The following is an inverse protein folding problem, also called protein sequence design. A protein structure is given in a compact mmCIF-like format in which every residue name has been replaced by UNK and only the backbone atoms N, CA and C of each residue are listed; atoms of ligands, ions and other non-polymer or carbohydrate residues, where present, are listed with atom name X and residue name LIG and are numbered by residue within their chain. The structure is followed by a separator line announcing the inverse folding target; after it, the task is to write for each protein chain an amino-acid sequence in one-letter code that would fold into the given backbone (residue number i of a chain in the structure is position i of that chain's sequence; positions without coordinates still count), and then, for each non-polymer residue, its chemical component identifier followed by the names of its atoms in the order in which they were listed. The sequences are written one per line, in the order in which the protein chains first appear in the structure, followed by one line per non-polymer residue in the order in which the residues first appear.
data_IF_816996493238
#
_entry.id   IF_816996493238
#
_cell.length_a   1.000
_cell.length_b   1.000
_cell.length_c   1.000
_cell.angle_alpha   90.00
_cell.angle_beta   90.00
_cell.angle_gamma   90.00
#
_symmetry.space_group_name_H-M   'P 1'
#
loop_
_entity.id
_entity.type
_entity.pdbx_description
1 polymer ?
#
# COMPACT_ATOMS: atom_id res chain seq x y z
N UNK A 1 6.63 -12.88 -15.64
CA UNK A 1 7.52 -12.02 -15.20
C UNK A 1 7.30 -12.56 -13.32
N UNK A 2 8.94 -13.05 -12.90
CA UNK A 2 9.06 -13.42 -11.71
C UNK A 2 9.34 -12.74 -10.57
N UNK A 3 8.37 -13.14 -9.72
CA UNK A 3 8.89 -12.36 -8.17
C UNK A 3 10.35 -11.89 -8.05
N UNK A 4 10.69 -11.01 -7.28
CA UNK A 4 11.98 -10.48 -6.62
C UNK A 4 12.49 -11.84 -6.18
N UNK A 5 13.87 -11.86 -6.23
CA UNK A 5 15.00 -13.18 -5.85
C UNK A 5 14.56 -13.29 -4.04
N UNK A 6 14.29 -11.74 -3.54
CA UNK A 6 14.22 -12.44 -1.93
C UNK A 6 12.88 -12.78 -1.83
N UNK A 7 11.83 -12.57 -2.47
CA UNK A 7 10.26 -13.36 -2.25
C UNK A 7 10.11 -14.56 -2.81
N UNK A 8 11.27 -15.04 -4.00
CA UNK A 8 11.41 -16.30 -3.79
C UNK A 8 12.27 -17.22 -2.96
N UNK A 9 12.71 -16.76 -2.58
CA UNK A 9 13.45 -16.96 -0.86
C UNK A 9 12.76 -17.38 0.14
N UNK A 10 11.70 -16.07 0.41
CA UNK A 10 11.02 -16.28 1.55
C UNK A 10 9.87 -17.32 1.68
N UNK A 11 9.63 -17.41 0.13
CA UNK A 11 7.95 -18.49 -0.68
C UNK A 11 8.96 -19.34 0.26
N UNK A 12 10.01 -20.03 -0.49
CA UNK A 12 10.29 -20.90 -0.02
C UNK A 12 11.07 -21.54 1.35
N UNK A 13 11.49 -20.89 1.82
CA UNK A 13 11.96 -20.48 3.53
C UNK A 13 10.51 -20.69 4.74
N UNK A 14 9.53 -20.35 3.64
CA UNK A 14 8.16 -20.15 4.59
C UNK A 14 7.45 -21.72 4.86
N UNK A 15 7.46 -22.63 3.72
CA UNK A 15 7.24 -23.83 3.19
C UNK A 15 5.61 -24.09 2.57
N UNK A 16 5.49 -23.03 2.24
CA UNK A 16 4.08 -23.10 1.69
C UNK A 16 3.48 -23.55 0.81
N UNK A 17 4.01 -24.57 0.68
CA UNK A 17 3.13 -26.17 -0.14
C UNK A 17 2.61 -26.47 0.48
N UNK A 18 1.97 -26.41 1.95
CA UNK A 18 1.20 -27.06 2.89
C UNK A 18 1.24 -26.75 4.18
N UNK A 19 -0.03 -25.69 4.15
CA UNK A 19 -0.38 -25.64 5.53
C UNK A 19 -1.28 -24.50 5.71
N UNK A 20 -2.71 -24.62 5.11
CA UNK A 20 -3.97 -23.76 5.91
C UNK A 20 -4.18 -24.20 7.34
N UNK A 21 -3.97 -23.05 8.07
CA UNK A 21 -4.88 -23.44 9.35
C UNK A 21 -4.84 -21.74 9.77
N UNK A 22 -5.87 -21.31 10.34
CA UNK A 22 -6.34 -20.90 11.45
C UNK A 22 -5.40 -19.33 11.77
N UNK A 23 -6.06 -18.44 11.42
CA UNK A 23 -5.70 -16.99 12.63
C UNK A 23 -5.82 -16.88 13.97
N UNK A 24 -4.64 -16.53 14.83
CA UNK A 24 -5.51 -16.54 16.36
C UNK A 24 -5.69 -14.81 16.35
N UNK A 25 -6.70 -14.69 16.69
CA UNK A 25 -7.09 -13.05 17.08
C UNK A 25 -6.22 -13.30 18.91
N UNK A 26 -5.09 -12.13 18.70
CA UNK A 26 -4.64 -11.86 19.52
C UNK A 26 -4.81 -10.51 20.54
N UNK A 27 -5.54 -10.92 21.67
CA UNK A 27 -5.79 -9.61 22.57
C UNK A 27 -4.51 -9.66 23.36
N UNK A 28 -4.04 -9.28 23.98
CA UNK A 28 -2.91 -9.06 24.74
C UNK A 28 -2.31 -8.13 24.99
N UNK A 29 -1.73 -6.95 25.49
CA UNK A 29 -0.99 -6.00 26.22
C UNK A 29 0.33 -6.64 26.33
N UNK A 30 1.26 -6.96 25.37
CA UNK A 30 2.86 -7.23 25.64
C UNK A 30 3.60 -6.40 26.26
N UNK A 31 3.74 -5.98 27.03
CA UNK A 31 4.94 -5.05 27.80
C UNK A 31 6.22 -5.52 27.34
N UNK A 32 6.63 -5.06 26.92
CA UNK A 32 8.10 -5.35 26.22
C UNK A 32 9.78 -4.55 27.42
N UNK A 33 9.97 -5.30 27.68
CA UNK A 33 11.10 -4.57 28.67
C UNK A 33 11.85 -3.63 27.97
N UNK A 34 11.88 -2.49 28.66
CA UNK A 34 12.38 -0.79 28.67
C UNK A 34 13.77 -0.63 28.49
N UNK A 35 14.81 -1.61 28.12
CA UNK A 35 16.27 -1.27 27.73
C UNK A 35 16.79 -2.10 27.15
N UNK A 36 16.13 -2.69 26.09
CA UNK A 36 16.85 -3.05 24.87
C UNK A 36 16.72 -2.23 23.13
N UNK A 37 16.02 -1.50 23.64
CA UNK A 37 16.07 -1.00 21.84
C UNK A 37 17.49 0.52 21.17
N UNK A 38 18.59 -0.59 21.38
CA UNK A 38 19.48 0.30 20.88
C UNK A 38 18.77 0.93 19.66
N UNK A 39 19.25 1.91 19.07
CA UNK A 39 19.03 2.37 17.17
C UNK A 39 19.27 1.24 16.65
N UNK A 40 18.49 0.64 16.09
CA UNK A 40 18.53 -0.43 14.70
C UNK A 40 18.58 0.54 13.80
N UNK A 41 19.74 0.68 13.16
CA UNK A 41 19.91 1.21 11.79
C UNK A 41 19.11 0.88 10.60
N UNK A 42 18.04 1.87 10.25
CA UNK A 42 16.86 1.37 8.98
C UNK A 42 18.13 0.92 7.85
N UNK A 43 17.40 -0.26 7.16
CA UNK A 43 18.63 -0.52 6.05
C UNK A 43 18.25 -0.02 5.06
N UNK A 44 18.75 0.68 4.05
CA UNK A 44 18.63 1.24 2.72
C UNK A 44 17.82 -0.23 1.81
N UNK A 45 16.66 0.80 1.67
CA UNK A 45 15.84 0.36 0.72
C UNK A 45 14.20 1.41 0.65
N UNK A 46 13.62 0.81 -0.37
CA UNK A 46 12.20 1.30 -0.45
C UNK A 46 10.59 0.45 0.30
N UNK A 47 10.07 1.12 1.11
CA UNK A 47 9.19 0.99 2.44
C UNK A 47 8.35 1.37 1.36
N UNK A 48 6.85 0.79 1.46
CA UNK A 48 5.49 1.09 1.13
C UNK A 48 4.42 1.09 2.46
N UNK A 49 4.62 1.89 3.39
CA UNK A 49 3.64 1.47 4.27
C UNK A 49 2.71 2.17 3.70
N UNK A 50 1.17 1.36 4.27
CA UNK A 50 -0.11 1.96 3.79
C UNK A 50 -1.03 1.56 4.81
N UNK A 51 -2.11 2.19 4.79
CA UNK A 51 -3.46 2.34 5.76
C UNK A 51 -4.47 1.81 4.93
N UNK A 52 -5.39 2.11 6.07
CA UNK A 52 -7.16 2.16 5.31
C UNK A 52 -8.01 2.99 6.18
N UNK A 53 -8.88 2.60 6.55
CA UNK A 53 -9.21 4.06 7.44
C UNK A 53 -8.66 4.49 8.87
N UNK A 54 -8.88 5.50 9.01
CA UNK A 54 -8.14 6.71 10.30
C UNK A 54 -9.37 7.32 10.58
N UNK A 55 -10.08 6.75 11.67
CA UNK A 55 -10.78 6.96 12.48
C UNK A 55 -10.29 8.50 13.30
N UNK A 56 -11.27 9.51 13.72
CA UNK A 56 -11.04 11.04 13.85
C UNK A 56 -10.44 10.69 15.02
N UNK A 57 -10.44 9.88 16.18
CA UNK A 57 -9.41 9.62 17.04
C UNK A 57 -7.99 9.40 17.00
N UNK A 58 -7.60 8.96 16.25
CA UNK A 58 -6.75 8.21 15.38
C UNK A 58 -5.74 9.57 14.68
N UNK A 59 -6.13 10.14 14.49
CA UNK A 59 -5.30 11.75 13.61
C UNK A 59 -4.15 11.91 14.75
N UNK A 60 -4.18 11.91 15.76
CA UNK A 60 -2.42 12.63 16.27
C UNK A 60 -1.65 11.04 16.49
N UNK A 61 -2.55 9.88 16.48
CA UNK A 61 -1.26 8.70 16.18
C UNK A 61 -1.13 8.71 14.55
N UNK A 62 -1.76 8.81 13.85
CA UNK A 62 -1.22 8.65 12.38
C UNK A 62 -0.12 9.91 12.15
N UNK A 63 -0.50 11.24 12.63
CA UNK A 63 0.53 12.43 12.81
C UNK A 63 1.80 11.63 13.14
N UNK A 64 1.71 11.02 14.84
CA UNK A 64 2.89 10.70 15.09
C UNK A 64 4.26 9.70 14.40
N UNK A 65 2.72 8.89 13.86
CA UNK A 65 3.68 7.79 13.00
C UNK A 65 4.36 8.35 11.41
N UNK A 66 3.42 9.09 11.16
CA UNK A 66 4.42 10.00 9.58
C UNK A 66 5.36 10.97 10.30
N UNK A 67 5.10 11.37 11.44
CA UNK A 67 6.56 12.31 11.60
C UNK A 67 7.70 11.42 11.96
N UNK A 68 7.44 9.73 12.73
CA UNK A 68 8.49 9.35 13.12
C UNK A 68 9.20 8.54 11.86
N UNK A 69 8.15 8.42 11.03
CA UNK A 69 8.71 7.64 9.47
C UNK A 69 10.35 9.02 8.93
N UNK A 70 9.39 10.23 8.89
CA UNK A 70 9.91 11.56 8.70
C UNK A 70 11.43 11.13 8.90
N UNK A 71 11.75 11.38 10.35
CA UNK A 71 12.52 11.21 10.75
C UNK A 71 13.90 10.16 10.56
N UNK A 72 13.17 8.79 9.82
CA UNK A 72 14.02 7.90 9.84
C UNK A 72 14.39 7.58 8.23
N UNK A 73 13.79 8.60 7.59
CA UNK A 73 14.18 8.77 5.79
C UNK A 73 13.02 9.47 5.66
N UNK A 74 13.16 10.29 4.19
CA UNK A 74 12.95 10.73 3.38
C UNK A 74 10.75 10.08 2.83
N UNK A 75 9.81 10.89 3.00
CA UNK A 75 8.77 10.74 2.64
C UNK A 75 8.39 11.01 0.81
N UNK A 76 8.59 10.12 0.08
CA UNK A 76 8.13 10.57 -1.41
C UNK A 76 7.11 10.26 -2.00
N UNK A 77 6.57 10.70 -3.72
CA UNK A 77 5.82 10.30 -3.96
C UNK A 77 6.08 8.54 -5.15
N UNK A 78 4.51 8.14 -5.26
CA UNK A 78 4.88 6.69 -6.45
C UNK A 78 5.63 6.74 -7.14
N UNK A 79 5.71 8.25 -8.09
CA UNK A 79 6.34 8.08 -8.99
C UNK A 79 8.13 8.26 -9.14
N UNK A 80 8.73 9.35 -7.86
CA UNK A 80 9.92 9.30 -7.49
C UNK A 80 10.19 7.45 -7.09
N UNK A 81 9.29 6.90 -6.19
CA UNK A 81 9.73 5.41 -5.35
C UNK A 81 9.88 4.56 -7.15
N UNK A 82 9.04 4.67 -7.96
CA UNK A 82 9.30 3.68 -9.08
C UNK A 82 10.18 4.23 -10.05
N UNK A 83 11.01 5.62 -9.70
CA UNK A 83 12.37 5.62 -10.49
C UNK A 83 13.49 5.28 -9.53
N UNK A 84 13.29 5.84 -8.51
CA UNK A 84 14.78 5.02 -7.48
C UNK A 84 14.36 3.14 -8.09
N UNK A 85 12.92 2.65 -8.02
CA UNK A 85 13.23 1.28 -7.99
C UNK A 85 13.93 0.44 -9.56
N UNK A 86 14.11 1.66 -10.60
CA UNK A 86 14.47 1.60 -11.82
C UNK A 86 16.36 1.78 -11.80
N UNK A 87 16.88 2.22 -10.59
CA UNK A 87 18.34 2.36 -10.51
C UNK A 87 18.65 3.45 -10.35
N UNK A 88 17.86 4.78 -10.81
CA UNK A 88 18.41 6.31 -11.30
C UNK A 88 19.38 6.83 -10.26
N UNK A 89 19.09 5.90 -9.11
CA UNK A 89 20.29 6.48 -7.72
C UNK A 89 20.44 5.88 -6.97
N UNK A 90 21.51 5.70 -6.17
CA UNK A 90 21.67 4.99 -4.88
C UNK A 90 20.80 4.65 -3.78
N UNK A 91 19.69 4.15 -3.14
CA UNK A 91 19.65 4.19 -1.89
C UNK A 91 20.52 4.01 -0.39
N UNK A 92 20.56 5.13 -0.02
CA UNK A 92 21.51 5.09 1.31
C UNK A 92 21.43 4.92 2.06
N UNK A 93 19.70 4.84 2.36
CA UNK A 93 19.24 4.62 3.42
C UNK A 93 17.34 4.52 3.40
N UNK A 94 16.71 4.26 4.41
CA UNK A 94 14.97 3.92 4.15
C UNK A 94 14.55 5.21 3.59
N UNK A 95 14.01 4.76 2.85
CA UNK A 95 12.64 5.93 1.92
C UNK A 95 11.16 5.52 1.84
N UNK A 96 10.47 5.98 2.30
CA UNK A 96 8.91 5.74 2.59
C UNK A 96 7.88 6.30 1.04
N UNK A 97 7.72 5.55 0.91
CA UNK A 97 6.27 5.93 -0.32
C UNK A 97 4.87 5.54 0.77
N UNK A 98 4.22 6.50 0.77
CA UNK A 98 2.74 6.41 1.36
C UNK A 98 1.52 5.82 1.01
N UNK A 99 0.55 5.03 1.14
CA UNK A 99 -0.49 4.68 0.40
C UNK A 99 -1.91 4.20 1.08
N UNK A 100 -3.09 4.47 0.91
CA UNK A 100 -4.28 3.83 1.46
C UNK A 100 -4.31 3.45 0.53
N UNK A 101 -5.93 2.57 1.38
CA UNK A 101 -6.23 1.45 0.43
C UNK A 101 -8.15 1.96 0.87
N UNK A 102 -8.88 1.02 -0.05
CA UNK A 102 -10.35 1.13 0.08
C UNK A 102 -11.18 2.28 -0.54
N UNK A 103 -11.60 3.50 0.03
CA UNK A 103 -12.38 4.91 -0.70
C UNK A 103 -12.62 5.12 0.77
N UNK A 104 -12.32 5.17 1.99
CA UNK A 104 -12.68 5.63 3.22
C UNK A 104 -13.04 7.51 2.90
N UNK A 105 -14.04 7.79 3.92
CA UNK A 105 -14.43 8.89 3.92
C UNK A 105 -13.45 9.79 4.94
N UNK A 106 -12.90 8.89 5.71
CA UNK A 106 -12.20 9.47 6.60
C UNK A 106 -10.84 10.00 6.26
N UNK A 107 -10.49 9.40 4.92
CA UNK A 107 -9.26 10.34 3.89
C UNK A 107 -9.57 12.15 3.87
N UNK A 108 -10.41 12.16 3.49
CA UNK A 108 -10.90 13.77 3.13
C UNK A 108 -11.05 14.36 4.49
N UNK A 109 -11.76 13.84 5.70
CA UNK A 109 -11.88 14.12 6.78
C UNK A 109 -10.41 14.53 7.80
N UNK A 110 -9.46 13.44 7.48
CA UNK A 110 -8.30 13.45 8.72
C UNK A 110 -7.11 13.43 8.02
N UNK A 111 -7.52 12.28 7.38
CA UNK A 111 -6.07 11.95 6.56
C UNK A 111 -5.17 13.68 5.66
N UNK A 112 -5.95 13.85 4.68
CA UNK A 112 -5.81 14.85 4.19
C UNK A 112 -5.03 15.90 4.53
N UNK A 113 -6.07 16.32 5.89
CA UNK A 113 -5.42 17.51 6.49
C UNK A 113 -4.24 17.41 7.28
N UNK A 114 -3.24 15.75 7.52
CA UNK A 114 -2.98 15.78 8.32
C UNK A 114 -1.73 15.47 7.02
N UNK A 115 -1.50 14.83 6.16
CA UNK A 115 -0.92 15.04 4.78
C UNK A 115 -0.72 16.42 4.40
N UNK A 116 -1.49 17.06 3.89
CA UNK A 116 -1.17 18.69 3.72
C UNK A 116 -0.16 19.10 4.76
N UNK A 117 -0.39 19.44 6.13
CA UNK A 117 0.24 19.96 7.39
C UNK A 117 1.79 19.50 7.37
N UNK A 118 1.69 18.31 7.18
CA UNK A 118 3.21 17.28 7.31
C UNK A 118 4.11 18.00 5.57
N UNK A 119 3.24 18.01 4.73
CA UNK A 119 3.92 17.96 3.50
C UNK A 119 3.82 16.68 2.92
N UNK A 120 3.47 15.79 3.36
CA UNK A 120 3.57 13.96 2.93
C UNK A 120 2.83 13.77 1.63
N UNK A 121 3.37 13.32 0.90
CA UNK A 121 2.41 12.76 -0.53
C UNK A 121 2.44 11.37 -0.21
N UNK A 122 1.01 11.19 -0.86
CA UNK A 122 0.36 9.30 -0.69
C UNK A 122 -0.29 9.48 -2.08
N UNK A 123 -0.75 8.23 -1.91
CA UNK A 123 -1.04 7.63 -3.17
C UNK A 123 -2.46 6.90 -2.71
N UNK A 124 -3.35 6.92 -2.97
CA UNK A 124 -5.07 6.75 -2.56
C UNK A 124 -5.44 5.18 -3.48
N UNK A 125 -5.48 4.48 -3.19
CA UNK A 125 -6.19 3.42 -4.19
C UNK A 125 -7.64 3.13 -3.69
N UNK A 126 -8.19 3.73 -4.82
CA UNK A 126 -9.70 3.12 -5.00
C UNK A 126 -10.08 2.06 -5.53
N UNK A 127 -11.20 1.83 -4.20
CA UNK A 127 -12.56 0.31 -4.57
C UNK A 127 -13.62 1.04 -5.15
N UNK A 128 -14.06 1.61 -6.63
CA UNK A 128 -14.68 2.58 -7.04
C UNK A 128 -15.80 1.99 -6.60
N UNK A 129 -16.49 0.08 -6.42
CA UNK A 129 -17.50 0.47 -5.85
C UNK A 129 -18.06 0.56 -4.88
N UNK A 130 -17.20 1.59 -3.91
CA UNK A 130 -17.18 1.99 -2.80
C UNK A 130 -17.50 3.23 -2.76
N UNK A 131 -16.98 4.23 -3.73
CA UNK A 131 -17.32 5.33 -3.81
C UNK A 131 -18.89 5.87 -3.96
N UNK A 132 -19.36 6.40 -2.85
CA UNK A 132 -20.70 6.89 -3.03
C UNK A 132 -21.47 6.38 -1.97
N UNK A 133 -20.86 5.35 -1.43
CA UNK A 133 -21.67 4.46 -0.20
C UNK A 133 -21.61 5.44 1.04
N UNK A 134 -22.58 4.86 1.98
CA UNK A 134 -22.08 5.23 3.35
C UNK A 134 -21.10 5.02 3.78
N UNK A 135 -20.52 6.40 4.48
CA UNK A 135 -19.24 5.68 5.00
C UNK A 135 -17.68 6.01 4.10
N UNK A 136 -17.92 6.12 2.77
CA UNK A 136 -16.92 6.05 1.53
C UNK A 136 -17.32 8.13 0.78
N UNK A 137 -15.62 7.80 0.19
CA UNK A 137 -15.42 9.11 -0.35
C UNK A 137 -17.02 9.21 -1.64
N UNK A 138 -17.43 10.21 -1.74
CA UNK A 138 -17.82 10.62 -3.26
C UNK A 138 -16.75 10.83 -4.30
N UNK A 139 -17.39 10.70 -5.94
CA UNK A 139 -16.23 11.30 -6.91
C UNK A 139 -15.89 12.36 -6.09
N UNK A 140 -16.86 13.75 -5.88
CA UNK A 140 -16.65 15.22 -5.63
C UNK A 140 -15.54 15.31 -4.41
N UNK A 141 -15.05 14.38 -3.50
CA UNK A 141 -14.45 14.30 -2.45
C UNK A 141 -13.09 13.46 -3.37
N UNK A 142 -13.08 12.90 -4.20
CA UNK A 142 -11.50 12.08 -4.97
C UNK A 142 -11.53 13.36 -5.68
N UNK A 143 -12.28 14.11 -6.30
CA UNK A 143 -11.93 15.55 -7.13
C UNK A 143 -10.95 16.71 -6.35
N UNK A 144 -11.75 16.92 -4.87
CA UNK A 144 -11.20 18.06 -4.04
C UNK A 144 -9.86 17.31 -3.68
N UNK A 145 -9.51 16.21 -2.82
CA UNK A 145 -8.37 15.20 -2.83
C UNK A 145 -7.35 15.24 -4.06
N UNK A 146 -7.52 15.22 -5.37
CA UNK A 146 -7.04 15.28 -6.25
C UNK A 146 -5.93 16.61 -6.45
N UNK A 147 -7.22 17.28 -6.77
CA UNK A 147 -7.06 19.13 -6.64
C UNK A 147 -6.16 19.63 -5.74
N UNK A 148 -5.47 18.79 -4.40
CA UNK A 148 -4.64 19.20 -3.60
C UNK A 148 -3.59 18.36 -3.55
N UNK A 149 -3.40 17.73 -4.72
CA UNK A 149 -1.83 17.49 -5.44
C UNK A 149 -1.72 15.92 -5.12
N UNK A 150 -2.86 15.15 -4.34
CA UNK A 150 -2.59 13.51 -4.23
C UNK A 150 -2.71 12.81 -4.89
N UNK A 151 -2.29 11.73 -5.41
CA UNK A 151 -2.38 10.21 -6.64
C UNK A 151 -3.31 9.59 -6.39
N UNK A 152 -4.13 9.18 -7.32
CA UNK A 152 -5.04 7.90 -7.44
C UNK A 152 -4.42 6.60 -8.32
N UNK A 153 -4.71 5.68 -6.84
CA UNK A 153 -4.26 4.08 -8.46
C UNK A 153 -6.08 3.58 -8.12
N UNK A 154 -6.02 2.44 -8.97
CA UNK A 154 -7.01 1.52 -8.44
C UNK A 154 -6.60 0.18 -7.48
N UNK A 155 -7.82 -0.07 -6.95
CA UNK A 155 -8.33 -1.02 -5.92
C UNK A 155 -9.39 -1.80 -6.42
N UNK A 156 -9.60 -2.09 -7.51
CA UNK A 156 -10.53 -3.21 -8.17
C UNK A 156 -11.88 -2.60 -8.14
N UNK A 157 -12.91 -2.60 -8.88
CA UNK A 157 -14.70 -2.34 -8.48
C UNK A 157 -14.89 -2.61 -7.14
N UNK A 158 -14.89 -4.19 -6.92
CA UNK A 158 -15.69 -4.62 -5.91
C UNK A 158 -14.79 -5.11 -4.47
N UNK A 159 -13.54 -4.95 -4.47
CA UNK A 159 -12.74 -5.82 -3.24
C UNK A 159 -12.71 -7.02 -3.31
N UNK A 160 -12.76 -8.19 -4.94
CA UNK A 160 -12.67 -8.91 -4.68
C UNK A 160 -11.46 -9.60 -4.17
N UNK A 161 -11.00 -10.97 -3.87
CA UNK A 161 -9.83 -11.55 -4.26
C UNK A 161 -9.99 -12.00 -5.89
N UNK A 162 -9.29 -11.68 -6.18
CA UNK A 162 -8.96 -11.93 -7.98
C UNK A 162 -8.44 -13.43 -8.11
N UNK A 163 -7.74 -13.99 -7.33
CA UNK A 163 -7.18 -14.98 -7.49
C UNK A 163 -8.70 -16.26 -7.44
N UNK A 164 -9.94 -15.83 -6.97
CA UNK A 164 -11.41 -16.34 -7.23
C UNK A 164 -12.03 -16.46 -8.17
N UNK A 165 -11.83 -15.85 -9.47
CA UNK A 165 -12.62 -15.19 -10.37
C UNK A 165 -11.92 -15.64 -11.40
N UNK A 166 -12.89 -15.57 -12.71
CA UNK A 166 -12.51 -16.25 -13.97
C UNK A 166 -11.95 -14.84 -14.69
N UNK A 167 -11.03 -15.33 -15.70
CA UNK A 167 -10.20 -14.08 -16.66
C UNK A 167 -10.97 -13.14 -17.04
N UNK A 168 -11.94 -13.28 -17.42
CA UNK A 168 -12.85 -11.86 -17.71
C UNK A 168 -13.42 -11.14 -16.77
N UNK A 169 -14.19 -11.87 -15.28
CA UNK A 169 -14.03 -11.14 -13.90
C UNK A 169 -13.18 -10.28 -13.63
N UNK A 170 -11.96 -11.15 -13.59
CA UNK A 170 -10.69 -10.18 -13.14
C UNK A 170 -10.42 -9.03 -13.89
N UNK A 171 -10.30 -9.33 -15.35
CA UNK A 171 -10.13 -8.29 -16.36
C UNK A 171 -11.10 -7.21 -15.86
N UNK A 172 -12.37 -7.42 -15.76
CA UNK A 172 -13.72 -6.18 -15.03
C UNK A 172 -12.74 -6.00 -14.39
N UNK A 173 -12.54 -6.46 -13.31
CA UNK A 173 -12.04 -5.77 -11.82
C UNK A 173 -10.85 -4.93 -11.72
N UNK A 174 -10.07 -5.43 -12.75
CA UNK A 174 -8.78 -4.89 -13.00
C UNK A 174 -8.90 -3.47 -13.96
N UNK A 175 -9.51 -3.49 -14.79
CA UNK A 175 -9.60 -2.50 -16.05
C UNK A 175 -10.53 -1.80 -16.23
N UNK A 176 -11.56 -2.30 -15.70
CA UNK A 176 -13.28 -1.42 -15.01
C UNK A 176 -12.79 -0.20 -14.15
N UNK A 177 -12.18 -0.95 -13.21
CA UNK A 177 -11.72 0.28 -11.96
C UNK A 177 -10.85 1.19 -12.37
N UNK A 178 -9.62 1.09 -13.15
CA UNK A 178 -9.30 2.03 -14.22
C UNK A 178 -9.99 3.23 -15.21
N UNK A 179 -10.85 2.18 -15.79
CA UNK A 179 -11.95 3.50 -16.87
C UNK A 179 -12.90 4.30 -15.60
N UNK A 180 -13.39 3.86 -14.43
CA UNK A 180 -13.99 4.41 -13.73
C UNK A 180 -13.40 5.68 -13.30
N UNK A 181 -12.48 5.86 -12.75
CA UNK A 181 -11.23 6.37 -12.33
C UNK A 181 -10.85 7.38 -12.69
N UNK A 182 -10.45 7.03 -14.01
CA UNK A 182 -9.80 8.17 -15.25
C UNK A 182 -11.38 8.79 -15.69
N UNK A 183 -12.09 8.29 -16.08
CA UNK A 183 -13.77 9.05 -16.74
C UNK A 183 -13.83 10.18 -15.16
N UNK A 184 -14.07 9.62 -14.10
CA UNK A 184 -14.13 10.40 -13.09
C UNK A 184 -13.50 11.15 -12.90
N UNK A 185 -12.16 11.33 -12.77
CA UNK A 185 -11.40 12.05 -12.46
C UNK A 185 -10.10 13.23 -13.27
N UNK A 186 -10.90 12.71 -14.71
CA UNK A 186 -10.06 13.15 -15.88
C UNK A 186 -8.49 12.79 -16.13
N UNK A 187 -7.97 11.60 -15.49
CA UNK A 187 -6.54 11.77 -14.95
C UNK A 187 -6.14 10.38 -15.26
N UNK A 188 -5.18 9.89 -15.94
CA UNK A 188 -4.53 8.52 -16.05
C UNK A 188 -4.18 8.08 -14.92
N UNK A 189 -4.71 6.57 -14.63
CA UNK A 189 -4.39 5.70 -13.56
C UNK A 189 -3.65 4.64 -13.90
N UNK A 190 -2.33 4.56 -13.19
CA UNK A 190 -1.20 3.86 -14.02
C UNK A 190 -1.09 3.03 -13.05
N UNK A 191 -1.44 2.66 -11.65
CA UNK A 191 -0.56 2.35 -10.60
C UNK A 191 -2.27 1.77 -9.91
N UNK A 192 -1.72 0.37 -9.29
CA UNK A 192 -2.81 -1.01 -9.35
C UNK A 192 -2.15 -1.36 -7.74
N UNK A 193 -2.81 -2.03 -6.69
CA UNK A 193 -2.88 -2.35 -5.66
C UNK A 193 -4.22 -3.77 -6.02
N UNK A 194 -3.41 -4.96 -5.44
CA UNK A 194 -4.53 -6.11 -5.59
C UNK A 194 -5.32 -5.64 -3.83
N UNK A 195 -6.66 -6.32 -3.83
CA UNK A 195 -7.22 -6.42 -2.79
C UNK A 195 -6.72 -7.56 -2.11
N UNK A 196 -6.36 -7.36 -0.26
CA UNK A 196 -5.90 -8.34 0.63
C UNK A 196 -4.85 -8.91 -0.24
N UNK A 197 -4.41 -8.73 -1.44
CA UNK A 197 -2.34 -8.74 -1.88
C UNK A 197 -2.01 -9.90 -1.68
N UNK A 198 -2.22 -10.89 -0.90
CA UNK A 198 -0.86 -12.11 -0.94
C UNK A 198 -0.86 -12.82 -1.81
N UNK A 199 -0.12 -13.62 -2.72
CA UNK A 199 0.24 -13.94 -4.13
C UNK A 199 0.32 -15.14 -4.01
N UNK A 200 -1.14 -15.97 -4.96
CA UNK A 200 -1.56 -17.01 -5.10
C UNK A 200 -2.12 -17.42 -3.82
N UNK A 201 -3.27 -16.55 -2.82
CA UNK A 201 -4.41 -16.58 -2.62
C UNK A 201 -5.19 -15.67 -2.47
N UNK A 202 -5.03 -14.48 -3.00
CA UNK A 202 -5.27 -13.07 -2.97
C UNK A 202 -5.76 -13.12 -4.80
N UNK A 203 -4.59 -13.13 -5.61
CA UNK A 203 -4.00 -12.98 -6.24
C UNK A 203 -3.20 -14.07 -7.20
N UNK A 204 -3.29 -13.95 -8.64
CA UNK A 204 -2.11 -14.80 -9.36
C UNK A 204 -1.62 -14.31 -10.19
N UNK A 205 -0.68 -14.50 -10.77
CA UNK A 205 0.38 -14.06 -11.81
C UNK A 205 -0.28 -13.76 -13.14
N UNK A 206 -1.62 -14.40 -13.19
CA UNK A 206 -2.98 -13.93 -14.20
C UNK A 206 -3.38 -12.70 -14.61
N UNK A 207 -3.19 -12.56 -13.10
CA UNK A 207 -3.88 -10.90 -12.32
C UNK A 207 -2.77 -9.51 -12.43
N UNK A 208 -1.60 -10.18 -12.76
CA UNK A 208 -0.63 -9.33 -12.46
C UNK A 208 -0.09 -9.16 -13.98
N UNK A 209 -0.44 -10.22 -14.88
CA UNK A 209 -0.58 -10.17 -16.59
C UNK A 209 -1.68 -9.14 -16.87
N UNK A 210 -3.00 -9.30 -16.40
CA UNK A 210 -4.14 -8.77 -16.52
C UNK A 210 -4.10 -6.97 -16.48
N UNK A 211 -3.04 -6.77 -15.40
CA UNK A 211 -2.71 -5.80 -14.75
C UNK A 211 -2.44 -5.18 -15.70
N UNK A 212 -1.41 -5.25 -16.60
CA UNK A 212 0.24 -4.98 -16.62
C UNK A 212 -0.32 -4.75 -18.58
N UNK A 213 -1.51 -5.78 -19.23
CA UNK A 213 -1.97 -5.62 -20.24
C UNK A 213 -2.96 -4.42 -20.15
N UNK A 214 -3.69 -4.00 -19.08
CA UNK A 214 -4.48 -2.98 -19.13
C UNK A 214 -3.86 -1.82 -18.71
N UNK A 215 -2.33 -1.38 -19.19
CA UNK A 215 -1.81 -0.23 -18.98
C UNK A 215 -1.41 -0.24 -17.56
N UNK A 216 -1.50 -1.01 -16.48
CA UNK A 216 -0.94 -0.43 -15.24
C UNK A 216 0.94 -1.05 -15.53
N UNK A 217 1.38 0.44 -14.54
CA UNK A 217 2.95 0.17 -14.47
C UNK A 217 3.39 -0.62 -13.45
N UNK A 218 2.58 -0.33 -12.24
CA UNK A 218 2.81 -0.92 -10.91
C UNK A 218 1.42 -1.79 -10.49
N UNK A 219 2.39 -2.86 -9.79
CA UNK A 219 0.96 -3.86 -8.79
C UNK A 219 1.32 -4.18 -7.45
N UNK A 220 0.98 -3.79 -6.68
CA UNK A 220 0.87 -3.16 -5.21
C UNK A 220 0.43 -5.05 -4.47
N UNK A 221 1.32 -5.71 -3.55
CA UNK A 221 1.21 -6.51 -2.81
C UNK A 221 0.95 -6.03 -1.15
N UNK A 222 0.91 -7.21 -0.24
CA UNK A 222 0.68 -7.00 1.11
C UNK A 222 1.99 -8.11 1.36
N UNK A 223 3.16 -8.16 0.60
CA UNK A 223 4.27 -8.47 1.13
C UNK A 223 4.98 -7.42 1.56
N UNK A 224 6.03 -7.93 2.71
CA UNK A 224 6.50 -7.04 3.53
C UNK A 224 7.86 -6.56 3.55
N UNK A 225 8.92 -7.37 2.19
CA UNK A 225 10.30 -7.07 2.39
C UNK A 225 10.77 -5.40 1.58
N UNK A 226 11.10 -4.92 2.35
CA UNK A 226 12.02 -3.49 1.57
C UNK A 226 11.96 -3.78 0.14
N UNK A 227 12.50 -2.81 -0.77
CA UNK A 227 12.38 -2.89 -2.24
C UNK A 227 13.62 -2.25 -2.27
N UNK A 228 14.10 -2.62 -3.84
CA UNK A 228 15.92 -2.22 -3.69
C UNK A 228 15.79 -2.67 -5.41
N UNK A 229 16.77 -1.14 -5.89
CA UNK A 229 16.71 -0.94 -7.48
C UNK A 229 16.79 -2.44 -8.33
N UNK A 230 16.44 -2.41 -9.16
CA UNK A 230 16.31 -3.61 -10.26
C UNK A 230 15.20 -4.44 -9.94
N UNK A 231 14.33 -4.37 -8.73
CA UNK A 231 13.30 -5.01 -8.05
C UNK A 231 11.94 -4.41 -9.29
N UNK A 232 11.28 -5.41 -9.46
CA UNK A 232 9.61 -5.13 -10.39
C UNK A 232 8.99 -4.61 -9.72
N UNK A 233 8.18 -3.04 -10.33
CA UNK A 233 7.34 -2.21 -10.10
C UNK A 233 5.94 -3.21 -10.05
N UNK A 234 5.68 -4.35 -10.77
CA UNK A 234 4.78 -5.14 -10.72
C UNK A 234 4.69 -6.46 -9.62
N UNK A 235 5.18 -6.13 -8.98
CA UNK A 235 5.75 -6.34 -7.49
C UNK A 235 6.16 -5.65 -6.40
N UNK A 236 5.31 -4.75 -5.95
CA UNK A 236 5.45 -3.38 -5.08
C UNK A 236 5.17 -4.15 -3.29
N UNK A 237 5.80 -4.56 -2.76
CA UNK A 237 6.06 -5.05 -1.49
C UNK A 237 5.35 -3.88 -0.67
N UNK A 238 4.58 -3.75 0.01
CA UNK A 238 3.92 -2.81 1.19
C UNK A 238 3.49 -3.48 2.35
N UNK A 239 3.90 -2.81 3.58
CA UNK A 239 3.79 -2.96 5.04
C UNK A 239 2.11 -1.87 5.11
N UNK A 240 1.59 -3.09 5.96
CA UNK A 240 0.44 -2.96 5.94
C UNK A 240 0.62 -2.57 7.85
N UNK A 241 -0.03 -1.22 7.80
CA UNK A 241 -0.10 -0.73 9.21
C UNK A 241 -1.44 0.17 9.81
N UNK A 242 -1.56 0.16 11.40
CA UNK A 242 -2.79 0.43 11.36
C UNK A 242 -2.71 1.84 12.25
N UNK A 243 -3.66 2.91 12.56
CA UNK A 243 -2.62 3.87 13.02
C UNK A 243 -3.03 3.87 14.62
N UNK A 244 -4.02 2.81 15.11
CA UNK A 244 -4.12 2.84 16.81
C UNK A 244 -2.54 2.09 17.42
N UNK A 245 -1.90 1.74 16.67
CA UNK A 245 -0.74 0.79 16.91
C UNK A 245 0.13 1.75 17.31
N UNK A 246 1.15 1.37 18.43
CA UNK A 246 2.24 1.86 19.14
C UNK A 246 3.23 2.09 18.35
N UNK A 247 4.16 3.56 18.13
CA UNK A 247 5.00 3.66 17.34
C UNK A 247 6.39 2.54 17.27
N UNK A 248 6.25 2.08 18.29
CA UNK A 248 7.55 0.48 18.13
C UNK A 248 6.74 -0.62 17.30
N UNK A 249 5.52 -0.50 17.16
CA UNK A 249 5.00 -1.90 16.18
C UNK A 249 5.09 -1.24 15.12
N UNK A 250 4.79 -0.04 14.47
CA UNK A 250 5.33 0.25 13.50
C UNK A 250 6.73 0.86 12.90
N UNK A 251 7.56 0.61 13.12
CA UNK A 251 8.67 0.80 13.74
C UNK A 251 9.65 -0.70 12.92
N UNK A 252 9.04 -1.70 13.96
CA UNK A 252 8.99 -3.04 13.82
C UNK A 252 8.76 -3.41 12.33
N UNK A 253 7.03 -2.55 12.00
CA UNK A 253 6.81 -3.28 10.86
C UNK A 253 7.18 -2.97 9.61
N UNK A 254 8.14 -1.55 9.56
CA UNK A 254 8.83 -1.46 8.27
C UNK A 254 10.21 -1.94 8.18
N UNK A 255 11.05 -2.44 9.24
CA UNK A 255 11.97 -3.28 9.18
C UNK A 255 12.25 -4.62 9.11
N UNK A 256 10.67 -4.97 9.35
CA UNK A 256 11.03 -6.82 8.91
C UNK A 256 10.66 -6.90 7.53
#
# INVERSE_FOLDING_TARGET
MEPPTAIKRRLNELGLRSRLRARPRAQGRVLAPAGLFRRLPSAPGLYFPFYHDVLPEYAGDLRHHLETLGRIGPMIGWDEALTLLAGTRPLTGPVFCLSFDDAHLSWRDVVVPVLRELAVPATFFLTTGLVGRPGNLTWADCREIREAGFAFGSHTVTHTRLADRSDAEAGHEIAGSKREIEDELGAEVRDFAAPYGYPGVDFTERDVRLAKESGYRSFATTLRPAMHAGDSPMWICRQGLHPAWPIMAVRTRVHD
#
